data_IF_118399063431
#
_entry.id   IF_118399063431
#
_cell.length_a   1.000
_cell.length_b   1.000
_cell.length_c   1.000
_cell.angle_alpha   90.00
_cell.angle_beta   90.00
_cell.angle_gamma   90.00
#
_symmetry.space_group_name_H-M   'P 1'
#
loop_
_entity.id
_entity.type
_entity.pdbx_description
1 polymer ?
#
# COMPACT_ATOMS: atom_id res chain seq x y z
N UNK A 1 41.86 -42.96 24.25
CA UNK A 1 40.40 -41.84 24.11
C UNK A 1 39.79 -43.19 23.26
N UNK A 2 38.54 -43.20 24.17
CA UNK A 2 37.39 -44.16 23.34
C UNK A 2 36.26 -42.97 22.97
N UNK A 3 36.04 -42.58 21.55
CA UNK A 3 35.12 -41.90 20.77
C UNK A 3 33.50 -42.96 20.75
N UNK A 4 32.97 -42.70 21.12
CA UNK A 4 31.87 -43.50 21.23
C UNK A 4 30.53 -42.83 20.69
N UNK A 5 30.76 -43.06 19.18
CA UNK A 5 29.68 -41.99 18.12
C UNK A 5 28.82 -43.42 17.84
N UNK A 6 27.90 -43.14 18.88
CA UNK A 6 26.42 -43.58 18.41
C UNK A 6 25.72 -43.06 17.28
N UNK A 7 25.60 -43.12 16.02
CA UNK A 7 25.21 -42.62 15.13
C UNK A 7 23.76 -42.74 14.84
N UNK A 8 22.58 -43.06 15.79
CA UNK A 8 21.14 -43.56 15.17
C UNK A 8 21.01 -42.78 14.89
N UNK A 9 20.70 -43.86 13.20
CA UNK A 9 20.39 -43.78 12.06
C UNK A 9 18.72 -43.40 12.10
N UNK A 10 18.51 -42.48 11.62
CA UNK A 10 16.48 -41.79 11.21
C UNK A 10 15.91 -43.20 10.81
N UNK A 11 15.00 -43.37 11.47
CA UNK A 11 14.14 -44.30 10.99
C UNK A 11 12.80 -44.27 9.21
N UNK A 12 13.13 -44.98 8.64
CA UNK A 12 11.96 -44.36 7.29
C UNK A 12 10.88 -44.25 8.20
N UNK A 13 10.09 -44.88 8.91
CA UNK A 13 8.60 -44.30 9.97
C UNK A 13 8.70 -43.00 9.95
N UNK A 14 10.18 -42.66 10.86
CA UNK A 14 10.04 -40.67 11.45
C UNK A 14 10.10 -40.20 10.44
N UNK A 15 10.53 -40.56 9.07
CA UNK A 15 10.95 -39.85 8.12
C UNK A 15 9.24 -39.64 7.18
N UNK A 16 8.75 -40.62 6.56
CA UNK A 16 7.41 -40.81 6.43
C UNK A 16 6.40 -39.94 7.51
N UNK A 17 6.18 -40.04 8.67
CA UNK A 17 5.41 -39.30 9.67
C UNK A 17 5.40 -37.91 9.61
N UNK A 18 6.61 -37.30 9.20
CA UNK A 18 6.43 -35.78 9.13
C UNK A 18 6.35 -35.57 7.87
N UNK A 19 6.65 -36.09 6.77
CA UNK A 19 5.99 -35.49 5.52
C UNK A 19 4.68 -35.62 5.42
N UNK A 20 3.94 -36.92 6.25
CA UNK A 20 2.44 -36.86 6.32
C UNK A 20 1.60 -35.70 7.16
N UNK A 21 2.93 -35.23 8.58
CA UNK A 21 2.19 -33.90 9.08
C UNK A 21 2.40 -33.13 8.17
N UNK A 22 2.97 -32.15 7.61
CA UNK A 22 3.53 -31.82 6.99
C UNK A 22 2.27 -31.68 6.24
N UNK A 23 1.93 -32.66 5.48
CA UNK A 23 0.88 -32.91 3.76
C UNK A 23 -0.72 -32.46 4.94
N UNK A 24 -0.84 -32.65 5.89
CA UNK A 24 -1.41 -32.17 6.46
C UNK A 24 -1.66 -30.57 6.82
N UNK A 25 -1.03 -30.37 7.77
CA UNK A 25 -0.97 -29.09 7.97
C UNK A 25 -0.96 -28.44 6.90
N UNK A 26 -0.30 -28.58 6.04
CA UNK A 26 -0.15 -27.43 4.62
C UNK A 26 -1.75 -27.43 4.56
N UNK A 27 -2.44 -28.38 4.03
CA UNK A 27 -3.77 -28.21 3.20
C UNK A 27 -4.45 -27.00 4.68
N UNK A 28 -5.19 -27.77 5.68
CA UNK A 28 -5.34 -27.17 6.84
C UNK A 28 -4.83 -25.57 6.98
N UNK A 29 -4.28 -24.79 6.56
CA UNK A 29 -3.66 -23.58 6.54
C UNK A 29 -3.93 -22.60 5.48
N UNK A 30 -4.12 -23.47 3.81
CA UNK A 30 -4.02 -22.50 2.74
C UNK A 30 -5.14 -21.73 2.77
N UNK A 31 -6.24 -22.36 3.06
CA UNK A 31 -7.68 -21.00 2.82
C UNK A 31 -7.32 -20.03 3.67
N UNK A 32 -6.99 -19.88 5.11
CA UNK A 32 -6.63 -18.95 5.80
C UNK A 32 -5.85 -17.85 5.29
N UNK A 33 -4.48 -18.36 4.86
CA UNK A 33 -3.42 -18.05 4.40
C UNK A 33 -3.69 -16.93 3.08
N UNK A 34 -4.77 -17.68 2.10
CA UNK A 34 -5.14 -16.72 0.77
C UNK A 34 -6.16 -15.65 1.55
N UNK A 35 -6.98 -16.04 2.27
CA UNK A 35 -7.54 -14.54 2.95
C UNK A 35 -6.83 -13.52 3.62
N UNK A 36 -6.00 -13.88 4.31
CA UNK A 36 -5.11 -12.87 4.98
C UNK A 36 -4.04 -12.38 4.02
N UNK A 37 -3.75 -12.91 2.92
CA UNK A 37 -2.93 -12.25 1.42
C UNK A 37 -4.19 -11.04 1.08
N UNK A 38 -5.14 -11.69 0.82
CA UNK A 38 -6.26 -10.40 0.42
C UNK A 38 -6.65 -9.28 1.58
N UNK A 39 -6.59 -9.29 2.60
CA UNK A 39 -6.36 -8.40 3.29
C UNK A 39 -5.41 -7.60 3.45
N UNK A 40 -4.61 -8.23 3.65
CA UNK A 40 -2.99 -7.40 3.45
C UNK A 40 -2.97 -6.41 2.26
N UNK A 41 -3.55 -6.87 1.20
CA UNK A 41 -3.21 -6.37 -0.08
C UNK A 41 -4.47 -5.12 -0.33
N UNK A 42 -5.90 -5.01 0.83
CA UNK A 42 -6.68 -4.40 0.41
C UNK A 42 -6.14 -2.83 1.91
N UNK A 43 -5.77 -3.74 2.89
CA UNK A 43 -4.68 -2.43 4.01
C UNK A 43 -3.38 -1.95 3.23
N UNK A 44 -2.89 -2.28 2.43
CA UNK A 44 -1.66 -1.74 1.59
C UNK A 44 -2.25 -0.33 1.18
N UNK A 45 -3.23 -0.78 -0.15
CA UNK A 45 -3.41 0.43 -0.38
C UNK A 45 -4.48 1.42 -0.01
N UNK A 46 -5.27 0.89 1.16
CA UNK A 46 -5.97 1.95 1.88
C UNK A 46 -4.48 2.63 2.67
N UNK A 47 -3.71 2.09 2.82
CA UNK A 47 -2.47 2.88 3.70
C UNK A 47 -1.74 3.93 2.99
N UNK A 48 -1.70 3.51 1.56
CA UNK A 48 -0.95 4.31 0.60
C UNK A 48 -2.13 5.76 0.20
N UNK A 49 -3.31 5.16 -0.12
CA UNK A 49 -4.60 6.17 -0.13
C UNK A 49 -4.59 7.57 1.57
N UNK A 50 -4.41 7.00 2.46
CA UNK A 50 -4.24 7.86 3.80
C UNK A 50 -3.04 8.25 3.85
N UNK A 51 -1.83 7.96 3.21
CA UNK A 51 -0.55 8.30 2.93
C UNK A 51 -0.27 9.76 2.42
N UNK A 52 -0.97 9.51 0.78
CA UNK A 52 -1.39 10.37 -0.35
C UNK A 52 -2.68 11.91 0.54
N UNK A 53 -3.51 11.32 1.27
CA UNK A 53 -4.21 12.07 2.35
C UNK A 53 -3.34 13.58 2.72
N UNK A 54 -3.09 12.67 3.87
CA UNK A 54 -2.06 13.44 5.01
C UNK A 54 -0.78 14.34 4.15
N UNK A 55 0.10 13.51 2.93
CA UNK A 55 0.70 14.15 2.44
C UNK A 55 0.49 15.50 1.55
N UNK A 56 -1.19 15.20 1.06
CA UNK A 56 -1.60 16.61 0.34
C UNK A 56 -1.95 17.81 1.47
N UNK A 57 -2.27 17.27 2.71
CA UNK A 57 -2.58 18.31 3.50
C UNK A 57 -1.37 19.05 3.87
N UNK A 58 -0.24 18.44 4.32
CA UNK A 58 0.82 18.78 4.56
C UNK A 58 1.13 19.95 3.17
N UNK A 59 1.71 19.39 2.29
CA UNK A 59 1.41 20.26 0.88
C UNK A 59 0.19 21.51 0.68
N UNK A 60 -1.06 21.86 1.07
CA UNK A 60 -1.91 22.58 1.68
C UNK A 60 -1.07 23.42 2.60
N UNK A 61 -0.91 23.11 3.95
CA UNK A 61 -0.55 23.91 4.71
C UNK A 61 1.13 24.13 4.48
N UNK A 62 1.80 23.69 3.50
CA UNK A 62 2.68 24.43 3.18
C UNK A 62 2.84 25.85 2.24
N UNK A 63 1.50 25.66 1.03
CA UNK A 63 0.92 26.63 -0.04
C UNK A 63 0.26 27.92 1.10
N UNK A 64 -0.50 27.14 1.90
CA UNK A 64 -0.81 28.03 2.77
C UNK A 64 -0.11 29.33 3.73
N UNK A 65 1.23 28.66 4.05
CA UNK A 65 1.84 29.67 4.69
C UNK A 65 3.25 30.71 3.52
N UNK A 66 3.12 29.95 2.60
CA UNK A 66 4.06 29.98 1.57
C UNK A 66 3.21 30.35 0.62
N UNK A 67 2.58 31.93 -0.03
CA UNK A 67 2.48 32.09 -0.94
C UNK A 67 3.42 32.04 -2.37
N UNK A 68 4.36 31.78 -2.63
CA UNK A 68 5.23 31.34 -3.50
C UNK A 68 5.52 30.29 -3.81
N UNK A 69 4.96 29.55 -5.54
CA UNK A 69 4.76 28.60 -5.92
C UNK A 69 6.22 27.58 -6.15
N UNK A 70 7.09 27.58 -5.08
CA UNK A 70 8.05 27.40 -5.15
C UNK A 70 9.10 26.22 -4.94
N UNK A 71 7.66 26.01 -3.32
CA UNK A 71 7.75 25.53 -2.25
C UNK A 71 6.77 24.25 -1.46
N UNK A 72 5.78 24.71 -2.83
CA UNK A 72 4.76 23.61 -2.52
C UNK A 72 3.96 23.53 -3.91
N UNK A 73 3.41 22.05 -3.92
CA UNK A 73 2.86 21.35 -5.02
C UNK A 73 1.06 21.87 -5.67
N UNK A 74 1.76 22.79 -6.88
CA UNK A 74 0.24 23.47 -6.81
C UNK A 74 -1.05 22.53 -7.52
N UNK A 75 -1.96 22.21 -6.77
CA UNK A 75 -3.11 21.07 -7.28
C UNK A 75 -4.29 21.97 -7.14
N UNK A 76 -4.72 22.21 -8.77
CA UNK A 76 -5.73 23.05 -9.34
C UNK A 76 -6.99 21.65 -9.79
N UNK A 77 -8.20 22.14 -9.70
CA UNK A 77 -9.24 21.51 -10.60
C UNK A 77 -8.97 20.92 -12.16
N UNK A 78 -7.50 21.21 -12.63
CA UNK A 78 -7.33 20.66 -13.98
C UNK A 78 -6.32 19.69 -13.81
N UNK A 79 -5.76 19.45 -12.59
CA UNK A 79 -4.33 18.54 -11.95
C UNK A 79 -4.96 17.13 -12.29
N UNK A 80 -4.70 16.07 -12.89
CA UNK A 80 -5.06 14.64 -12.81
C UNK A 80 -4.40 13.92 -11.57
N UNK A 81 -5.09 12.99 -11.22
CA UNK A 81 -4.77 12.26 -10.11
C UNK A 81 -3.59 11.50 -10.10
N UNK A 82 -3.59 11.27 -12.07
CA UNK A 82 -2.50 10.22 -12.07
C UNK A 82 -1.20 11.05 -12.85
N UNK A 83 -1.22 12.64 -11.97
CA UNK A 83 0.13 13.78 -12.32
C UNK A 83 1.34 13.63 -12.04
N UNK A 84 2.49 13.89 -12.07
CA UNK A 84 3.60 13.53 -11.15
C UNK A 84 3.42 14.86 -10.27
N UNK A 85 2.74 15.90 -10.33
CA UNK A 85 2.16 17.11 -9.11
C UNK A 85 1.65 15.83 -8.08
N UNK A 86 0.40 15.20 -8.32
CA UNK A 86 0.23 14.32 -7.35
C UNK A 86 0.88 13.21 -7.19
N UNK A 87 1.27 12.48 -7.49
CA UNK A 87 2.22 11.25 -7.30
C UNK A 87 3.61 11.80 -6.72
N UNK A 88 4.25 13.00 -6.74
CA UNK A 88 5.39 13.76 -6.15
C UNK A 88 5.18 14.17 -4.38
N UNK A 89 3.85 13.93 -4.31
CA UNK A 89 3.41 13.90 -3.16
C UNK A 89 3.82 12.55 -1.88
N UNK A 90 3.90 11.79 -3.05
CA UNK A 90 4.05 10.72 -2.02
C UNK A 90 5.56 10.62 -2.32
N UNK A 91 6.07 9.51 -1.56
CA UNK A 91 7.96 9.01 -1.11
C UNK A 91 7.83 8.23 -1.90
N UNK A 92 6.70 7.15 -2.02
CA UNK A 92 6.95 5.94 -2.67
C UNK A 92 5.26 5.35 -3.50
N UNK A 93 4.70 5.50 -4.28
CA UNK A 93 3.28 4.86 -4.67
C UNK A 93 3.30 3.39 -4.36
N UNK A 94 4.28 2.59 -4.33
CA UNK A 94 4.11 1.43 -3.65
C UNK A 94 3.24 0.29 -5.05
N UNK A 95 3.48 1.01 -6.19
CA UNK A 95 2.71 0.31 -7.74
C UNK A 95 1.37 0.29 -8.01
N UNK A 96 1.22 1.24 -6.99
CA UNK A 96 -0.36 1.43 -7.06
C UNK A 96 -0.81 2.38 -8.38
N UNK A 97 -2.06 1.88 -9.24
CA UNK A 97 -2.03 3.18 -10.19
C UNK A 97 -3.21 3.78 -10.00
N UNK A 98 -3.24 5.62 -10.05
CA UNK A 98 -3.98 6.12 -9.82
C UNK A 98 -4.67 6.63 -10.87
N UNK A 99 -6.42 6.60 -10.76
CA UNK A 99 -7.53 7.50 -11.48
C UNK A 99 -6.83 8.33 -12.37
N UNK A 100 -7.32 8.37 -14.25
CA UNK A 100 -6.96 9.22 -14.60
C UNK A 100 -8.11 10.51 -14.72
N UNK A 101 -9.00 10.20 -13.62
CA UNK A 101 -9.47 11.68 -13.64
C UNK A 101 -8.32 12.81 -12.56
N UNK A 102 -9.57 14.27 -13.09
CA UNK A 102 -9.33 15.53 -12.22
C UNK A 102 -9.54 15.15 -10.48
N UNK A 103 -8.45 15.38 -9.57
CA UNK A 103 -8.63 16.00 -8.33
C UNK A 103 -10.10 16.40 -8.03
N UNK A 104 -11.12 17.84 -8.82
CA UNK A 104 -11.64 18.40 -8.68
C UNK A 104 -12.02 19.63 -7.84
N UNK A 105 -11.25 19.97 -7.76
CA UNK A 105 -10.97 21.20 -6.53
C UNK A 105 -12.32 22.45 -7.01
N UNK A 106 -13.41 21.94 -6.78
CA UNK A 106 -14.59 22.70 -7.04
C UNK A 106 -14.81 24.04 -5.98
N UNK A 107 -14.12 24.05 -5.02
CA UNK A 107 -14.18 25.05 -3.88
C UNK A 107 -13.18 25.57 -3.70
N UNK A 108 -12.11 26.02 -4.57
CA UNK A 108 -10.67 26.47 -4.15
C UNK A 108 -9.62 26.41 -3.43
N UNK A 109 -8.36 26.62 -2.73
CA UNK A 109 -8.07 26.62 -1.67
C UNK A 109 -8.97 25.87 -0.78
N UNK A 110 -7.96 24.87 -0.18
CA UNK A 110 -8.80 24.05 1.15
C UNK A 110 -10.00 23.37 0.75
N UNK A 111 -10.38 23.23 -0.25
CA UNK A 111 -11.32 21.66 -0.93
C UNK A 111 -10.77 20.91 -0.72
N UNK A 112 -11.17 19.56 -1.34
CA UNK A 112 -10.89 18.35 -1.01
C UNK A 112 -11.09 17.71 -2.21
N UNK A 113 -10.82 16.99 -3.50
CA UNK A 113 -10.82 15.76 -4.22
C UNK A 113 -10.49 14.70 -4.00
N UNK A 114 -11.34 13.79 -4.75
CA UNK A 114 -11.05 12.43 -4.24
C UNK A 114 -10.25 11.51 -5.58
N UNK A 115 -9.19 11.10 -5.50
CA UNK A 115 -8.18 10.13 -6.20
C UNK A 115 -8.28 8.70 -5.92
N UNK A 116 -8.71 8.46 -6.72
CA UNK A 116 -8.49 6.80 -6.25
C UNK A 116 -7.55 5.94 -7.09
N UNK A 117 -6.87 5.00 -6.04
CA UNK A 117 -5.86 4.38 -6.18
C UNK A 117 -6.09 2.78 -6.06
N UNK A 118 -5.79 2.12 -7.12
CA UNK A 118 -6.17 0.67 -7.57
C UNK A 118 -4.45 -0.10 -7.49
N UNK A 119 -4.78 -1.03 -7.08
CA UNK A 119 -3.92 -2.29 -7.16
C UNK A 119 -3.79 -3.90 -6.42
N UNK A 120 -3.46 -4.36 -7.59
CA UNK A 120 -4.14 -6.00 -7.42
C UNK A 120 -5.84 -6.00 -7.43
N UNK A 121 -6.48 -5.14 -8.13
CA UNK A 121 -8.12 -5.35 -8.16
C UNK A 121 -8.61 -4.73 -6.76
N UNK A 122 -7.65 -4.14 -5.84
CA UNK A 122 -8.37 -3.96 -4.64
C UNK A 122 -8.29 -1.78 -5.15
N UNK A 123 -9.10 -0.71 -4.38
CA UNK A 123 -9.06 -0.06 -4.78
C UNK A 123 -9.88 1.32 -3.50
N UNK A 124 -9.16 2.39 -3.22
CA UNK A 124 -9.21 2.97 -2.31
C UNK A 124 -9.39 4.51 -2.30
N UNK A 125 -9.79 5.30 -2.10
CA UNK A 125 -9.80 6.65 -1.96
C UNK A 125 -8.95 7.68 -1.30
N UNK A 126 -8.09 8.19 -2.00
CA UNK A 126 -7.51 9.21 -1.13
C UNK A 126 -7.88 10.66 -1.34
N UNK A 127 -8.50 11.82 -0.29
CA UNK A 127 -8.53 13.12 -0.16
C UNK A 127 -7.43 13.97 -0.84
N UNK A 128 -7.18 14.61 -1.92
CA UNK A 128 -6.45 15.53 -2.10
C UNK A 128 -6.81 16.49 -1.95
N UNK A 129 -6.26 17.15 -1.12
CA UNK A 129 -6.18 18.64 -0.75
C UNK A 129 -5.95 19.59 -2.23
N UNK A 130 -6.65 20.73 -2.16
CA UNK A 130 -6.46 21.63 -3.36
C UNK A 130 -5.91 23.28 -3.05
N UNK A 131 -5.10 23.41 -3.98
CA UNK A 131 -3.44 24.66 -3.25
C UNK A 131 -4.28 25.80 -3.72
N UNK A 132 -5.18 26.15 -4.63
CA UNK A 132 -5.38 26.86 -5.55
C UNK A 132 -7.15 27.25 -5.69
#
# INVERSE_FOLDING_TARGET
MKRTTSEGGFTLIELIMVIVILGILAVAVMGKYQNLQEEAKEAVIKGIAAELTSASKANFAKCAVNATSADCVQITSTTSCNSTAVKGLLTEDGGASFSNNNVGCTGGAGSAGNCTLTKDGHSAKARVFCTN
#
